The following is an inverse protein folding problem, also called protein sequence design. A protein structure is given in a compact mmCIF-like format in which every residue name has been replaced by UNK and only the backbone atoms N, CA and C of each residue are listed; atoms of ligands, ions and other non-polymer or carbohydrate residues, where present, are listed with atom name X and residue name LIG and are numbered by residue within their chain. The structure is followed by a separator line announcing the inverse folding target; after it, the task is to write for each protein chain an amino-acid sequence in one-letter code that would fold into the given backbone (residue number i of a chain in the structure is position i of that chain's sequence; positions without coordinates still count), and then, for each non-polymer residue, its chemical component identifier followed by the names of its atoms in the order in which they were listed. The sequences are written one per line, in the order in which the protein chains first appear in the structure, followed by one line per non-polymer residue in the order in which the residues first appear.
data_IF_628649131929
#
_entry.id   IF_628649131929
#
_cell.length_a   1.000
_cell.length_b   1.000
_cell.length_c   1.000
_cell.angle_alpha   90.00
_cell.angle_beta   90.00
_cell.angle_gamma   90.00
#
_symmetry.space_group_name_H-M   'P 1'
#
loop_
_entity.id
_entity.type
_entity.pdbx_description
1 polymer ?
#
# COMPACT_ATOMS: atom_id res chain seq x y z
N UNK A 1 18.62 -10.49 -13.68
CA UNK A 1 18.56 -11.02 -11.97
C UNK A 1 17.25 -10.18 -11.64
N UNK A 2 16.66 -9.08 -11.79
CA UNK A 2 15.57 -9.27 -11.97
C UNK A 2 14.23 -10.37 -11.78
N UNK A 3 14.24 -10.40 -12.80
CA UNK A 3 13.43 -11.84 -12.92
C UNK A 3 13.29 -13.09 -11.73
N UNK A 4 14.80 -13.32 -11.72
CA UNK A 4 14.81 -14.57 -10.42
C UNK A 4 14.52 -14.03 -9.11
N UNK A 5 14.91 -12.78 -8.92
CA UNK A 5 14.75 -11.84 -7.53
C UNK A 5 13.40 -12.14 -7.32
N UNK A 6 12.39 -11.45 -8.19
CA UNK A 6 10.87 -11.14 -8.38
C UNK A 6 10.25 -12.92 -8.39
N UNK A 7 10.76 -13.93 -8.92
CA UNK A 7 9.93 -15.49 -8.48
C UNK A 7 10.53 -16.11 -7.29
N UNK A 8 11.98 -15.63 -6.67
CA UNK A 8 12.23 -15.62 -5.51
C UNK A 8 10.96 -15.04 -4.33
N UNK A 9 10.83 -13.74 -4.44
CA UNK A 9 9.75 -12.81 -3.42
C UNK A 9 8.56 -13.83 -3.75
N UNK A 10 7.80 -13.74 -4.98
CA UNK A 10 6.79 -14.31 -5.41
C UNK A 10 6.67 -15.57 -4.49
N UNK A 11 7.69 -16.46 -4.44
CA UNK A 11 7.87 -18.07 -3.91
C UNK A 11 7.43 -18.27 -1.98
N UNK A 12 8.22 -17.05 -1.73
CA UNK A 12 8.07 -16.52 -0.45
C UNK A 12 6.82 -16.18 0.17
N UNK A 13 6.21 -15.34 -0.10
CA UNK A 13 5.10 -14.99 -0.36
C UNK A 13 3.65 -15.91 -0.69
N UNK A 14 4.03 -16.72 -1.29
CA UNK A 14 2.93 -18.27 -1.28
C UNK A 14 3.18 -18.51 -0.35
N UNK A 15 4.51 -19.15 0.19
CA UNK A 15 4.41 -19.93 1.84
C UNK A 15 4.69 -19.16 2.62
N UNK A 16 4.66 -18.03 2.86
CA UNK A 16 4.44 -17.34 3.98
C UNK A 16 3.92 -15.82 3.83
N UNK A 17 2.51 -15.62 3.05
CA UNK A 17 2.05 -14.73 3.01
C UNK A 17 2.35 -13.24 4.53
N UNK A 18 2.40 -11.99 4.14
CA UNK A 18 1.98 -10.79 5.23
C UNK A 18 1.08 -10.83 5.76
N UNK A 19 0.69 -10.40 7.00
CA UNK A 19 -0.48 -10.84 7.78
C UNK A 19 -1.31 -9.87 7.00
N UNK A 20 -2.94 -9.87 6.62
CA UNK A 20 -3.30 -8.98 6.06
C UNK A 20 -3.47 -8.80 4.79
N UNK A 21 -2.35 -9.15 3.89
CA UNK A 21 -1.71 -8.88 2.93
C UNK A 21 -1.43 -10.29 2.07
N UNK A 22 -1.53 -9.49 0.29
CA UNK A 22 -0.99 -11.07 -0.29
C UNK A 22 -0.92 -10.07 -1.72
N UNK A 23 -0.15 -10.94 -2.48
CA UNK A 23 0.14 -10.58 -3.74
C UNK A 23 0.36 -11.20 -4.47
N UNK A 24 0.52 -11.40 -5.88
CA UNK A 24 0.85 -12.43 -7.33
C UNK A 24 0.84 -11.68 -8.70
N UNK A 25 1.37 -11.97 -9.24
CA UNK A 25 1.26 -11.76 -10.79
C UNK A 25 -0.27 -11.26 -11.40
N UNK A 26 -0.03 -10.54 -12.51
CA UNK A 26 -1.38 -10.25 -13.18
C UNK A 26 -1.01 -11.36 -14.84
N UNK A 27 -1.91 -12.35 -14.72
CA UNK A 27 -1.64 -12.75 -16.20
C UNK A 27 -0.20 -13.70 -16.04
N UNK A 28 0.26 -13.16 -17.40
CA UNK A 28 1.50 -14.27 -17.54
C UNK A 28 3.07 -13.31 -17.21
N UNK A 29 2.74 -11.65 -17.00
CA UNK A 29 3.67 -10.83 -17.01
C UNK A 29 4.39 -11.04 -15.42
N UNK A 30 5.12 -11.38 -15.01
CA UNK A 30 5.53 -11.76 -13.65
C UNK A 30 6.66 -10.02 -13.20
N UNK A 31 6.50 -9.29 -14.07
CA UNK A 31 7.07 -8.03 -13.45
C UNK A 31 5.82 -7.00 -13.06
N UNK A 32 4.68 -7.28 -13.35
CA UNK A 32 2.97 -6.84 -12.83
C UNK A 32 2.23 -8.08 -11.78
N UNK A 33 2.33 -6.75 -10.90
CA UNK A 33 1.76 -7.57 -9.74
C UNK A 33 0.02 -7.11 -9.33
N UNK A 34 -0.93 -7.81 -8.96
CA UNK A 34 -1.54 -7.26 -7.99
C UNK A 34 -1.61 -7.61 -6.37
N UNK A 35 -1.61 -6.81 -5.83
CA UNK A 35 -1.55 -6.49 -4.07
C UNK A 35 -3.22 -6.69 -3.94
N UNK A 36 -3.09 -7.22 -2.80
CA UNK A 36 -4.38 -7.11 -1.82
C UNK A 36 -3.72 -6.67 -0.15
N UNK A 37 -4.69 -5.82 0.33
CA UNK A 37 -4.13 -5.11 1.59
C UNK A 37 -5.83 -5.36 2.23
N UNK A 38 -5.63 -5.76 3.43
CA UNK A 38 -7.37 -6.02 4.21
C UNK A 38 -7.31 -4.88 4.98
N UNK A 39 -7.87 -4.74 5.57
CA UNK A 39 -8.71 -3.15 5.69
C UNK A 39 -8.00 -3.74 7.80
N UNK A 40 -7.10 -2.85 8.15
CA UNK A 40 -6.52 -3.30 9.42
C UNK A 40 -7.89 -3.37 10.73
N UNK A 41 -7.64 -4.11 11.88
CA UNK A 41 -8.89 -4.56 12.53
C UNK A 41 -8.62 -2.94 13.45
N UNK A 42 -9.79 -2.10 14.40
CA UNK A 42 -10.09 -1.57 14.65
C UNK A 42 -9.10 0.15 14.33
N UNK A 43 -9.10 -0.14 12.75
CA UNK A 43 -9.17 1.32 11.91
C UNK A 43 -10.09 1.75 11.49
N UNK A 44 -9.99 2.94 11.08
CA UNK A 44 -11.63 3.22 9.88
C UNK A 44 -11.42 2.25 9.08
N UNK A 45 -9.94 1.53 8.10
CA UNK A 45 -10.35 0.94 7.05
C UNK A 45 -10.97 -0.90 7.19
N UNK A 46 -11.08 -0.97 8.83
CA UNK A 46 -11.41 -2.26 8.89
C UNK A 46 -12.55 -2.67 8.34
N UNK A 47 -12.25 -3.90 7.63
CA UNK A 47 -13.45 -4.78 6.68
C UNK A 47 -13.56 -4.51 5.55
N UNK A 48 -12.60 -3.25 5.05
CA UNK A 48 -12.47 -3.22 3.37
C UNK A 48 -11.50 -3.87 2.98
N UNK A 49 -11.56 -4.40 2.04
CA UNK A 49 -10.50 -4.96 0.77
C UNK A 49 -9.60 -4.15 -0.10
N UNK A 50 -8.39 -3.83 -0.31
CA UNK A 50 -7.76 -2.58 -0.35
C UNK A 50 -7.15 -3.36 -1.93
N UNK A 51 -7.29 -3.28 -3.00
CA UNK A 51 -6.07 -3.47 -4.37
C UNK A 51 -5.22 -2.50 -4.55
N UNK A 52 -4.22 -3.17 -5.16
CA UNK A 52 -2.90 -2.34 -4.84
C UNK A 52 -2.31 -2.59 -6.65
N UNK A 53 -2.02 -2.15 -7.35
CA UNK A 53 -1.06 -2.53 -8.29
C UNK A 53 0.56 -2.05 -8.51
N UNK A 54 1.35 -2.99 -8.66
CA UNK A 54 2.84 -3.17 -7.97
C UNK A 54 3.32 -3.60 -9.47
N UNK A 55 4.43 -2.99 -10.05
CA UNK A 55 5.23 -2.40 -11.31
C UNK A 55 6.43 -2.33 -10.87
N UNK A 56 6.89 -3.59 -11.08
CA UNK A 56 8.82 -3.39 -10.60
C UNK A 56 9.44 -3.05 -12.35
N UNK A 57 10.43 -2.69 -11.69
CA UNK A 57 11.28 -1.89 -13.15
C UNK A 57 12.41 -3.14 -13.72
N UNK A 58 12.71 -2.74 -14.14
CA UNK A 58 14.09 -4.06 -15.42
C UNK A 58 14.97 -3.90 -14.28
N UNK A 59 15.08 -2.98 -13.47
CA UNK A 59 16.80 -3.34 -12.52
C UNK A 59 16.15 -3.64 -11.49
N UNK A 60 14.95 -3.60 -10.83
CA UNK A 60 14.67 -4.44 -9.80
C UNK A 60 15.93 -5.50 -9.29
N UNK A 61 16.15 -5.42 -8.01
CA UNK A 61 15.52 -4.88 -6.59
C UNK A 61 16.72 -3.32 -6.74
N UNK A 62 17.30 -2.63 -7.44
CA UNK A 62 18.39 -1.52 -7.30
C UNK A 62 17.66 -0.61 -7.15
N UNK A 63 16.23 -0.34 -8.12
CA UNK A 63 15.00 0.74 -7.82
C UNK A 63 14.05 -0.05 -6.92
N UNK A 64 12.83 0.72 -6.25
CA UNK A 64 11.79 0.55 -5.73
C UNK A 64 11.07 0.15 -6.86
N UNK A 65 9.68 -0.79 -6.87
CA UNK A 65 8.50 -0.77 -7.42
C UNK A 65 8.00 0.53 -7.14
N UNK A 66 6.92 0.13 -8.33
CA UNK A 66 5.86 1.86 -8.59
C UNK A 66 4.35 0.71 -7.75
N UNK A 67 4.02 0.88 -7.26
CA UNK A 67 2.97 0.76 -6.37
C UNK A 67 2.46 1.92 -5.85
N UNK A 68 0.72 1.53 -6.42
CA UNK A 68 -0.07 2.67 -6.07
C UNK A 68 -1.37 1.69 -5.73
N UNK A 69 -2.49 2.03 -5.40
CA UNK A 69 -3.62 2.00 -5.07
C UNK A 69 -4.65 2.24 -6.38
N UNK A 70 -5.68 0.83 -6.25
CA UNK A 70 -6.26 0.70 -7.40
C UNK A 70 -7.65 1.03 -6.59
N UNK A 71 -8.26 0.65 -5.76
CA UNK A 71 -8.93 1.08 -4.68
C UNK A 71 -9.14 2.42 -4.57
N UNK A 72 -10.07 2.81 -4.28
CA UNK A 72 -10.03 4.72 -3.68
C UNK A 72 -10.20 4.44 -2.49
N UNK A 73 -9.28 5.27 -1.80
CA UNK A 73 -9.01 5.60 -0.20
C UNK A 73 -8.99 6.82 0.45
N UNK A 74 -9.51 7.61 1.79
CA UNK A 74 -9.44 8.17 1.91
C UNK A 74 -8.25 8.62 3.08
N UNK A 75 -7.31 9.36 2.38
CA UNK A 75 -5.82 8.86 3.66
C UNK A 75 -5.06 10.20 3.50
N UNK A 76 -4.14 10.70 4.16
CA UNK A 76 -3.85 11.77 3.92
C UNK A 76 -2.22 11.19 3.12
N UNK A 77 -1.97 10.36 3.17
CA UNK A 77 -0.53 9.95 2.47
C UNK A 77 -0.65 9.06 0.80
N UNK A 78 -2.14 9.17 0.66
CA UNK A 78 -2.43 8.37 -0.82
C UNK A 78 -3.30 9.53 -1.45
N UNK A 79 -3.03 10.06 -2.39
CA UNK A 79 -3.79 10.75 -3.12
C UNK A 79 -5.19 10.27 -4.08
N UNK A 80 -6.05 10.96 -4.75
CA UNK A 80 -6.82 10.40 -5.45
C UNK A 80 -6.51 9.55 -6.82
N UNK A 81 -5.36 9.40 -7.73
CA UNK A 81 -4.36 8.44 -8.09
C UNK A 81 -3.76 7.13 -7.49
N UNK A 82 -4.37 7.28 -6.34
CA UNK A 82 -3.51 5.69 -5.04
C UNK A 82 -2.21 5.99 -4.98
N UNK A 83 -1.39 7.41 -5.70
CA UNK A 83 0.31 6.89 -5.06
C UNK A 83 0.15 7.36 -3.99
N UNK A 84 1.17 7.04 -3.14
CA UNK A 84 1.61 7.01 -1.46
C UNK A 84 3.10 7.24 -1.32
N UNK A 85 2.31 8.60 -0.55
CA UNK A 85 3.88 9.26 0.47
C UNK A 85 4.46 7.77 1.35
N UNK A 86 5.33 7.07 0.96
CA UNK A 86 6.29 6.03 2.23
C UNK A 86 7.32 6.15 1.67
N UNK A 87 8.10 6.70 2.66
CA UNK A 87 9.69 6.88 2.28
C UNK A 87 10.53 5.82 1.76
N UNK A 88 9.90 4.33 2.30
CA UNK A 88 10.29 2.82 1.78
C UNK A 88 10.51 2.96 -0.11
N UNK A 89 9.37 3.91 -0.38
CA UNK A 89 9.03 3.50 -1.88
C UNK A 89 9.99 4.52 -2.81
N UNK A 90 10.66 5.57 -1.78
CA UNK A 90 11.86 6.74 -2.32
C UNK A 90 12.87 6.53 -1.67
N UNK A 91 13.27 7.45 -1.02
CA UNK A 91 14.71 7.56 -0.28
C UNK A 91 14.95 6.81 0.40
N UNK A 92 14.61 6.10 1.03
CA UNK A 92 14.77 4.96 1.92
C UNK A 92 15.11 3.21 1.13
N UNK A 93 14.47 3.75 -0.34
CA UNK A 93 14.57 1.81 -0.77
C UNK A 93 15.86 1.34 -0.53
N UNK A 94 15.71 0.40 -0.14
CA UNK A 94 17.16 -0.16 -0.14
C UNK A 94 16.81 -1.89 -1.10
N UNK A 95 17.88 -2.62 -1.71
CA UNK A 95 17.53 -3.38 -2.38
C UNK A 95 17.07 -4.74 -1.10
N UNK A 96 17.81 -4.53 -0.15
CA UNK A 96 16.90 -5.43 0.58
C UNK A 96 15.62 -5.50 1.34
N UNK A 97 15.13 -4.41 0.55
CA UNK A 97 13.45 -4.84 1.06
C UNK A 97 12.67 -5.79 0.05
N UNK A 98 11.48 -5.88 0.60
CA UNK A 98 10.82 -7.05 -0.36
C UNK A 98 9.72 -6.33 0.08
N UNK A 99 8.60 -7.25 -1.79
CA UNK A 99 7.14 -6.26 -1.34
C UNK A 99 6.65 -6.89 -0.42
N UNK A 100 6.97 -8.04 0.43
CA UNK A 100 6.24 -8.07 1.51
C UNK A 100 6.60 -7.16 2.79
N UNK A 101 7.33 -6.74 2.89
CA UNK A 101 7.98 -5.68 3.95
C UNK A 101 7.04 -4.42 3.55
N UNK A 102 7.26 -4.28 1.93
CA UNK A 102 6.47 -2.61 1.78
C UNK A 102 5.33 -2.64 1.63
N UNK A 103 4.72 -4.04 1.93
CA UNK A 103 2.50 -4.47 2.05
C UNK A 103 2.92 -3.78 3.41
N UNK A 104 3.36 -4.54 4.31
CA UNK A 104 3.54 -4.03 5.95
C UNK A 104 3.56 -2.69 6.38
N UNK A 105 4.84 -2.25 5.30
CA UNK A 105 4.65 -0.34 5.96
C UNK A 105 3.54 0.51 5.13
N UNK A 106 2.84 -0.92 4.22
CA UNK A 106 1.69 0.81 3.52
C UNK A 106 0.67 0.16 4.83
N UNK A 107 0.20 -1.56 4.84
CA UNK A 107 -0.68 -1.59 6.14
C UNK A 107 -0.80 -0.57 7.58
N UNK A 108 0.85 -0.75 7.91
CA UNK A 108 1.23 0.14 9.46
C UNK A 108 0.68 1.53 8.59
N UNK A 109 0.96 2.39 7.60
CA UNK A 109 0.52 3.61 7.43
C UNK A 109 -0.93 3.80 7.07
N UNK A 110 -1.64 2.87 7.13
CA UNK A 110 -2.82 3.03 7.51
C UNK A 110 -3.74 2.97 8.57
N UNK A 111 -2.89 2.39 9.57
CA UNK A 111 -3.14 2.55 10.95
C UNK A 111 -2.78 3.77 11.50
N UNK A 112 -1.41 4.46 11.48
CA UNK A 112 -0.46 5.28 11.74
C UNK A 112 -0.72 6.56 10.79
N UNK A 113 -1.36 7.09 9.96
CA UNK A 113 -0.61 8.23 8.76
C UNK A 113 0.14 9.00 9.31
N UNK A 114 1.01 9.78 8.43
CA UNK A 114 1.94 10.79 8.93
C UNK A 114 1.05 12.42 8.44
N UNK A 115 0.80 12.94 9.06
CA UNK A 115 0.49 14.37 8.34
C UNK A 115 1.51 15.04 8.52
N UNK A 116 2.83 15.04 8.53
CA UNK A 116 3.57 16.06 8.44
C UNK A 116 4.24 15.51 7.21
N UNK A 117 3.76 14.81 6.38
CA UNK A 117 4.42 14.63 5.41
C UNK A 117 3.17 14.23 3.99
N UNK A 118 1.98 14.97 4.17
CA UNK A 118 1.12 14.38 3.63
C UNK A 118 0.91 14.62 1.71
N UNK A 119 0.47 13.89 1.27
CA UNK A 119 0.11 14.05 -0.20
C UNK A 119 -1.53 14.53 -0.41
N UNK A 120 -2.47 14.90 0.68
CA UNK A 120 -3.42 15.48 0.46
C UNK A 120 -3.50 16.49 1.77
N UNK A 121 -3.40 17.45 1.94
CA UNK A 121 -3.19 18.32 3.22
C UNK A 121 -4.27 18.95 3.54
N UNK A 122 -5.49 18.84 2.82
CA UNK A 122 -6.83 18.95 3.37
C UNK A 122 -7.00 17.74 4.24
N UNK A 123 -6.49 16.47 3.99
CA UNK A 123 -7.05 15.33 4.63
C UNK A 123 -6.63 15.37 5.98
N UNK A 124 -4.95 15.92 6.07
CA UNK A 124 -3.90 16.01 7.15
C UNK A 124 -4.34 16.95 7.71
N UNK A 125 -5.11 17.89 7.31
CA UNK A 125 -5.51 19.21 8.44
C UNK A 125 -6.97 18.69 8.72
N UNK A 126 -7.56 17.71 8.34
CA UNK A 126 -9.07 17.03 9.00
C UNK A 126 -8.72 16.38 10.01
N UNK A 127 -7.44 14.98 9.90
CA UNK A 127 -6.65 14.16 10.44
C UNK A 127 -6.12 14.84 11.78
N UNK A 128 -5.43 16.14 11.92
CA UNK A 128 -5.05 16.59 13.02
C UNK A 128 -5.95 17.85 13.92
N UNK A 129 -6.94 18.10 13.54
CA UNK A 129 -7.90 18.93 13.52
C UNK A 129 -9.41 18.11 14.67
N UNK A 130 -9.45 16.65 13.79
CA UNK A 130 -10.87 16.42 14.15
C UNK A 130 -10.79 15.00 13.83
N UNK A 131 -9.81 14.46 14.36
CA UNK A 131 -9.64 12.44 14.32
C UNK A 131 -10.78 11.87 14.50
N UNK A 132 -12.32 12.25 15.02
CA UNK A 132 -13.54 11.90 14.80
C UNK A 132 -13.89 12.00 13.37
N UNK A 133 -13.99 12.95 12.51
CA UNK A 133 -14.57 13.34 11.17
C UNK A 133 -13.53 12.61 10.24
N UNK A 134 -12.46 12.75 10.67
CA UNK A 134 -11.49 12.22 9.91
C UNK A 134 -11.72 10.48 9.53
N UNK A 135 -12.33 10.12 10.63
CA UNK A 135 -12.89 8.38 11.14
C UNK A 135 -13.59 8.19 10.50
N UNK A 136 -14.69 9.18 10.42
CA UNK A 136 -16.27 9.08 9.94
C UNK A 136 -15.94 8.91 8.13
N UNK A 137 -15.53 10.01 7.74
CA UNK A 137 -14.92 9.79 6.14
C UNK A 137 -14.34 8.81 5.52
N UNK A 138 -13.44 8.29 6.26
CA UNK A 138 -12.73 7.10 6.03
C UNK A 138 -13.50 5.86 5.93
N UNK A 139 -14.12 5.48 7.00
CA UNK A 139 -15.42 4.79 6.87
C UNK A 139 -16.07 4.70 5.97
N UNK A 140 -16.87 5.70 6.00
CA UNK A 140 -17.99 6.09 4.75
C UNK A 140 -17.09 5.92 3.13
N UNK A 141 -15.85 5.67 2.92
CA UNK A 141 -15.18 5.89 1.73
C UNK A 141 -14.94 4.32 2.13
N UNK A 142 -14.08 3.46 3.13
CA UNK A 142 -13.83 1.87 3.08
C UNK A 142 -15.38 1.07 2.33
N UNK A 143 -16.47 1.73 3.22
CA UNK A 143 -17.86 1.05 2.85
C UNK A 143 -18.10 0.90 1.37
N UNK A 144 -17.90 2.47 0.98
CA UNK A 144 -18.27 2.93 -0.36
C UNK A 144 -17.31 2.35 -1.63
N UNK A 145 -16.07 2.05 -1.13
CA UNK A 145 -15.26 1.34 -2.23
C UNK A 145 -15.01 0.31 -2.11
N UNK A 146 -13.90 -0.16 -0.89
CA UNK A 146 -13.62 -1.17 -0.62
C UNK A 146 -14.26 -2.55 -0.27
N UNK A 147 -15.81 -2.09 0.10
CA UNK A 147 -16.32 -3.40 0.92
C UNK A 147 -17.11 -4.18 -0.39
#
# INVERSE_FOLDING_TARGET
MALKRIQKELSDLQRDPPAHCSAGPVGDDLFHWQATIMGPPDSAYQGGVFFLTVHFPTDYPFKPPKIAFTTKIYHPNINSNGSICLDILRSQWSPALTVSKVLLSICSLLCDPNPDDPLVPDIAQIYKSDKEKYNRHAREWTQKYAM
#
